data_IF_757328023353
#
_entry.id   IF_757328023353
#
_cell.length_a   1.000
_cell.length_b   1.000
_cell.length_c   1.000
_cell.angle_alpha   90.00
_cell.angle_beta   90.00
_cell.angle_gamma   90.00
#
_symmetry.space_group_name_H-M   'P 1'
#
loop_
_entity.id
_entity.type
_entity.pdbx_description
1 polymer ?
#
# COMPACT_ATOMS: atom_id res chain seq x y z
N UNK A 1 7.95 5.35 -2.23
CA UNK A 1 8.69 4.71 -3.09
C UNK A 1 8.83 3.43 -2.39
N UNK A 2 9.37 3.27 -0.30
CA UNK A 2 9.53 2.56 -0.16
C UNK A 2 8.70 0.82 -0.29
N UNK A 3 7.78 0.52 -0.36
CA UNK A 3 7.38 -0.81 -0.82
C UNK A 3 7.90 -1.00 -1.93
N UNK A 4 8.57 -0.87 -3.25
CA UNK A 4 8.35 -1.14 -4.36
C UNK A 4 10.35 -1.70 -4.01
N UNK A 5 10.90 -0.37 -3.19
CA UNK A 5 12.57 -0.60 -2.85
C UNK A 5 12.91 -1.98 -2.22
N UNK A 6 12.07 -2.06 -1.08
CA UNK A 6 11.81 -2.98 -0.59
C UNK A 6 11.38 -4.24 -1.09
N UNK A 7 10.79 -4.67 -1.73
CA UNK A 7 10.30 -5.63 -2.99
C UNK A 7 11.43 -6.17 -3.94
N UNK A 8 11.93 -5.02 -4.75
CA UNK A 8 13.05 -5.21 -5.53
C UNK A 8 14.80 -5.44 -4.54
N UNK A 9 14.73 -5.19 -3.65
CA UNK A 9 16.14 -5.25 -2.95
C UNK A 9 16.21 -6.00 -1.79
N UNK A 10 15.33 -6.60 -0.82
CA UNK A 10 14.84 -7.48 0.38
C UNK A 10 14.48 -8.84 -0.15
N UNK A 11 14.60 -9.95 0.71
CA UNK A 11 14.93 -11.13 0.22
C UNK A 11 13.35 -11.11 1.69
N UNK A 12 11.80 -10.61 0.89
CA UNK A 12 10.79 -10.68 1.22
C UNK A 12 9.70 -12.01 1.12
N UNK A 13 9.72 -12.70 2.01
CA UNK A 13 9.27 -14.35 2.05
C UNK A 13 7.72 -14.09 2.11
N UNK A 14 7.24 -12.93 2.93
CA UNK A 14 5.69 -12.50 3.06
C UNK A 14 5.13 -11.39 3.02
N UNK A 15 3.90 -10.79 2.94
CA UNK A 15 3.03 -9.53 3.10
C UNK A 15 3.42 -9.41 4.82
N UNK A 16 3.44 -9.85 5.64
CA UNK A 16 4.15 -9.68 7.24
C UNK A 16 5.61 -9.38 7.17
N UNK A 17 6.39 -9.84 6.27
CA UNK A 17 7.55 -9.89 6.30
C UNK A 17 8.22 -8.47 6.00
N UNK A 18 7.65 -8.25 4.55
CA UNK A 18 7.81 -6.65 4.18
C UNK A 18 7.03 -6.01 5.35
N UNK A 19 5.86 -5.85 5.60
CA UNK A 19 5.58 -4.94 6.73
C UNK A 19 6.65 -4.90 7.83
N UNK A 20 7.11 -5.82 8.57
CA UNK A 20 8.38 -5.33 9.32
C UNK A 20 9.33 -4.89 8.47
N UNK A 21 9.78 -5.06 7.70
CA UNK A 21 10.67 -4.42 6.92
C UNK A 21 10.71 -3.40 6.81
N UNK A 22 9.60 -2.26 6.76
CA UNK A 22 9.65 -1.18 6.21
C UNK A 22 8.91 -0.28 7.62
N UNK A 23 8.53 -1.15 8.70
CA UNK A 23 8.39 -0.81 9.87
C UNK A 23 6.68 -0.39 9.78
N UNK A 24 5.70 -0.69 8.56
CA UNK A 24 4.50 -0.36 8.73
C UNK A 24 3.25 -1.51 8.87
N UNK A 25 2.59 -1.26 9.43
CA UNK A 25 1.05 -1.99 9.52
C UNK A 25 0.60 -2.95 8.72
N UNK A 26 0.27 -4.29 8.91
CA UNK A 26 0.27 -4.84 7.84
C UNK A 26 -0.88 -4.62 7.09
N UNK A 27 -2.10 -4.21 7.56
CA UNK A 27 -3.54 -3.81 6.52
C UNK A 27 -3.30 -2.92 6.03
N UNK A 28 -2.20 -1.54 6.24
CA UNK A 28 -1.91 -0.83 5.09
C UNK A 28 -1.10 -1.14 4.27
N UNK A 29 0.07 -2.09 4.10
CA UNK A 29 0.87 -2.82 3.33
C UNK A 29 0.12 -3.52 2.26
N UNK A 30 -0.66 -4.36 2.85
CA UNK A 30 -2.02 -5.08 2.15
C UNK A 30 -2.49 -4.61 1.08
N UNK A 31 -3.33 -3.55 1.60
CA UNK A 31 -3.71 -2.50 0.50
C UNK A 31 -3.29 -1.94 0.01
N UNK A 32 -1.88 -1.70 0.04
CA UNK A 32 -1.27 -0.81 -1.00
C UNK A 32 -0.14 -1.90 -2.13
N UNK A 33 -0.47 -3.40 -1.56
CA UNK A 33 -0.26 -4.73 -2.38
C UNK A 33 -0.79 -4.68 -2.86
N UNK A 34 -2.20 -4.32 -2.82
CA UNK A 34 -3.36 -4.71 -3.77
C UNK A 34 -3.50 -4.20 -4.69
N UNK A 35 -3.47 -2.80 -4.78
CA UNK A 35 -2.88 -1.47 -5.46
C UNK A 35 -1.65 -2.08 -6.55
N UNK A 36 -1.14 -2.34 -5.95
CA UNK A 36 0.53 -2.63 -6.94
C UNK A 36 0.11 -3.96 -7.86
N UNK A 37 -0.42 -5.14 -7.35
CA UNK A 37 -1.33 -6.24 -7.86
C UNK A 37 -1.98 -5.85 -9.02
N UNK A 38 -3.14 -4.94 -8.47
CA UNK A 38 -4.13 -4.42 -9.86
C UNK A 38 -3.34 -3.68 -10.97
N UNK A 39 -2.37 -3.12 -10.04
CA UNK A 39 -1.48 -2.12 -11.96
C UNK A 39 -0.44 -2.68 -12.15
N UNK A 40 -0.62 -4.03 -12.25
CA UNK A 40 0.13 -5.13 -12.61
C UNK A 40 1.72 -5.00 -12.87
N UNK A 41 1.60 -4.27 -11.76
CA UNK A 41 3.67 -3.75 -10.82
C UNK A 41 4.04 -4.69 -10.35
N UNK A 42 3.44 -5.72 -9.44
CA UNK A 42 3.85 -6.92 -8.70
C UNK A 42 3.26 -8.31 -9.22
N UNK A 43 3.55 -9.06 -8.81
CA UNK A 43 2.58 -10.84 -8.54
C UNK A 43 2.64 -11.07 -7.41
N UNK A 44 1.63 -12.56 -7.27
CA UNK A 44 2.60 -13.16 -5.72
C UNK A 44 2.98 -14.15 -6.54
N UNK A 45 4.09 -14.86 -6.21
CA UNK A 45 4.42 -16.05 -6.62
C UNK A 45 3.66 -17.28 -4.87
N UNK A 46 3.90 -18.32 -5.78
CA UNK A 46 3.18 -19.24 -4.60
C UNK A 46 3.96 -20.05 -4.15
N UNK A 47 4.83 -19.92 -3.27
CA UNK A 47 6.37 -20.20 -2.48
C UNK A 47 5.75 -20.86 -1.35
N UNK A 48 5.17 -22.54 -1.01
CA UNK A 48 5.80 -22.49 0.34
C UNK A 48 4.14 -22.37 1.19
N UNK A 49 2.80 -21.94 0.23
CA UNK A 49 1.80 -21.75 1.40
C UNK A 49 1.63 -19.92 1.70
N UNK A 50 2.74 -19.16 1.05
CA UNK A 50 2.53 -18.14 1.53
C UNK A 50 2.73 -17.48 0.19
N UNK A 51 1.77 -16.46 0.39
CA UNK A 51 2.12 -14.95 -1.01
C UNK A 51 3.22 -14.37 -0.72
N UNK A 52 3.99 -14.64 -1.69
CA UNK A 52 5.30 -14.14 -1.63
C UNK A 52 5.20 -12.70 -2.73
N UNK A 53 5.19 -11.56 -2.51
CA UNK A 53 4.91 -10.33 -3.31
C UNK A 53 6.78 -10.24 -3.87
N UNK A 54 6.89 -10.26 -5.27
CA UNK A 54 7.32 -9.85 -6.29
C UNK A 54 7.27 -8.68 -7.24
N UNK A 55 8.44 -8.50 -8.30
CA UNK A 55 8.14 -7.33 -9.31
C UNK A 55 7.59 -8.07 -10.37
N UNK A 56 6.68 -8.26 -11.09
CA UNK A 56 6.39 -8.63 -11.95
C UNK A 56 7.48 -8.00 -13.47
N UNK A 57 7.48 -6.86 -13.66
CA UNK A 57 9.08 -6.45 -14.61
C UNK A 57 10.10 -6.37 -14.14
N UNK A 58 11.41 -6.26 -14.70
CA UNK A 58 12.28 -6.50 -14.52
C UNK A 58 13.22 -4.61 -14.44
N UNK A 59 12.07 -3.73 -15.04
CA UNK A 59 12.37 -2.16 -14.56
C UNK A 59 10.83 -1.68 -14.19
N UNK A 60 10.57 -1.23 -13.36
CA UNK A 60 9.55 -0.28 -13.29
C UNK A 60 9.92 1.13 -12.70
N UNK A 61 9.16 2.29 -13.82
CA UNK A 61 9.63 3.62 -13.76
C UNK A 61 8.33 3.95 -12.43
N UNK A 62 8.91 4.29 -11.56
CA UNK A 62 8.09 5.51 -11.00
C UNK A 62 8.09 6.83 -11.23
N UNK A 63 7.26 7.65 -11.55
CA UNK A 63 7.00 9.26 -11.28
C UNK A 63 6.21 10.17 -10.96
N UNK A 64 6.81 10.76 -9.37
CA UNK A 64 5.59 11.45 -7.90
C UNK A 64 5.11 12.21 -8.97
N UNK A 65 3.64 12.16 -9.13
CA UNK A 65 2.68 13.09 -9.29
C UNK A 65 2.93 14.04 -8.36
N UNK A 66 3.43 15.30 -8.50
CA UNK A 66 3.72 16.79 -7.86
C UNK A 66 2.28 17.34 -8.12
N UNK A 67 1.57 17.54 -7.00
CA UNK A 67 0.26 18.25 -7.03
C UNK A 67 0.52 19.51 -5.96
N UNK A 68 0.60 20.93 -6.81
CA UNK A 68 0.50 22.63 -6.73
C UNK A 68 -0.47 22.54 -6.41
N UNK A 69 -1.85 21.85 -4.95
CA UNK A 69 -2.49 22.36 -4.89
C UNK A 69 -3.07 22.16 -2.85
N UNK A 70 -4.15 22.40 -3.28
CA UNK A 70 -4.22 22.23 -1.74
C UNK A 70 -5.45 20.95 -1.52
N UNK A 71 -4.87 19.98 -1.06
CA UNK A 71 -5.57 18.90 -0.44
C UNK A 71 -6.46 19.04 0.55
N UNK A 72 -7.81 19.61 -0.24
CA UNK A 72 -9.01 19.26 0.71
C UNK A 72 -9.10 17.98 1.30
N UNK A 73 -8.57 17.56 2.54
CA UNK A 73 -9.13 16.64 3.19
C UNK A 73 -9.99 16.09 3.32
N UNK A 74 -10.99 15.01 2.52
CA UNK A 74 -12.53 14.85 3.00
C UNK A 74 -12.63 14.71 4.44
N UNK A 75 -12.78 15.51 5.45
CA UNK A 75 -12.74 15.09 7.00
C UNK A 75 -14.04 14.33 6.73
N UNK A 76 -13.82 13.06 8.00
CA UNK A 76 -15.25 12.72 8.01
C UNK A 76 -15.96 13.52 8.69
N UNK A 77 -16.91 13.90 7.77
CA UNK A 77 -18.08 14.84 8.88
C UNK A 77 -19.06 14.26 9.80
N UNK A 78 -18.16 14.90 10.71
CA UNK A 78 -18.89 14.16 12.59
C UNK A 78 -20.60 14.61 12.37
N UNK A 79 -21.35 13.31 12.69
CA UNK A 79 -22.35 13.78 12.83
C UNK A 79 -23.02 14.62 13.68
N UNK A 80 -23.53 15.81 13.69
CA UNK A 80 -23.89 16.59 14.60
C UNK A 80 -25.47 16.14 14.99
N UNK A 81 -24.98 15.71 16.49
CA UNK A 81 -26.12 14.97 17.22
C UNK A 81 -27.73 15.88 17.35
N UNK A 82 -28.73 15.34 16.59
CA UNK A 82 -29.99 15.98 16.78
C UNK A 82 -30.73 16.04 17.64
N UNK A 83 -31.52 17.16 18.28
CA UNK A 83 -32.16 17.22 19.03
C UNK A 83 -32.46 17.74 20.80
N UNK A 84 -32.28 18.84 21.48
CA UNK A 84 -33.40 19.20 22.47
C UNK A 84 -33.53 20.50 21.40
N UNK A 85 -35.32 20.50 21.30
CA UNK A 85 -36.07 22.02 20.99
C UNK A 85 -37.05 21.94 22.71
N UNK A 86 -37.01 22.87 22.95
CA UNK A 86 -38.11 22.68 24.09
C UNK A 86 -39.49 22.52 24.50
#
# INVERSE_FOLDING_TARGET
MELLEAIATSSIESKRDLARTVDRDISIVSRDLDVLFEASVIEYEEGGGRQRPVLKHANVLVEPVVFEGEVAGSGESEPTEEAVAP
#
